data_IF_967760766673
#
_entry.id   IF_967760766673
#
_cell.length_a   1.000
_cell.length_b   1.000
_cell.length_c   1.000
_cell.angle_alpha   90.00
_cell.angle_beta   90.00
_cell.angle_gamma   90.00
#
_symmetry.space_group_name_H-M   'P 1'
#
loop_
_entity.id
_entity.type
_entity.pdbx_description
1 polymer ?
#
# COMPACT_ATOMS: atom_id res chain seq x y z
N UNK A 1 -10.81 64.54 6.00
CA UNK A 1 -11.12 63.72 6.43
C UNK A 1 -9.88 62.73 6.17
N UNK A 2 -9.72 61.53 7.36
CA UNK A 2 -8.71 60.97 7.54
C UNK A 2 -9.16 59.72 7.26
N UNK A 3 -8.32 58.73 6.16
CA UNK A 3 -7.76 57.49 6.45
C UNK A 3 -8.37 56.52 5.20
N UNK A 4 -8.00 55.66 4.61
CA UNK A 4 -8.42 54.52 3.36
C UNK A 4 -8.74 53.42 3.62
N UNK A 5 -9.59 52.93 3.12
CA UNK A 5 -9.43 51.08 2.85
C UNK A 5 -8.75 50.55 1.34
N UNK A 6 -7.75 50.70 2.17
CA UNK A 6 -6.98 49.06 1.28
C UNK A 6 -7.25 47.63 1.67
N UNK A 7 -8.28 47.41 1.06
CA UNK A 7 -8.50 45.60 1.33
C UNK A 7 -7.67 45.04 1.25
N UNK A 8 -6.58 44.16 2.35
CA UNK A 8 -5.84 43.24 2.38
C UNK A 8 -6.31 41.80 1.93
N UNK A 9 -6.46 41.68 0.57
CA UNK A 9 -6.77 39.91 0.80
C UNK A 9 -5.97 39.22 1.63
N UNK A 10 -6.63 38.57 2.41
CA UNK A 10 -5.59 37.98 3.20
C UNK A 10 -5.37 36.11 2.53
N UNK A 11 -4.57 35.76 1.21
CA UNK A 11 -4.42 34.63 0.84
C UNK A 11 -4.03 33.64 2.37
N UNK A 12 -5.09 32.90 2.87
CA UNK A 12 -4.95 31.69 3.90
C UNK A 12 -4.47 30.69 2.78
N UNK A 13 -2.78 31.02 3.07
CA UNK A 13 -2.23 29.45 2.65
C UNK A 13 -2.72 28.45 3.71
N UNK A 14 -3.24 27.33 2.84
CA UNK A 14 -3.43 26.42 4.09
C UNK A 14 -1.94 25.58 3.62
N UNK A 15 -1.17 25.80 4.93
CA UNK A 15 -0.21 25.01 5.22
C UNK A 15 -1.00 23.56 5.38
N UNK A 16 -1.04 22.94 4.10
CA UNK A 16 -0.75 21.37 3.87
C UNK A 16 -0.15 21.15 4.97
N UNK A 17 -0.27 19.96 5.94
CA UNK A 17 0.37 19.31 7.27
C UNK A 17 0.56 18.47 6.66
N UNK A 18 2.12 18.28 5.54
CA UNK A 18 2.77 17.27 5.41
C UNK A 18 3.06 16.55 6.59
N UNK A 19 2.05 15.85 7.29
CA UNK A 19 1.83 14.75 7.90
C UNK A 19 3.13 13.89 7.85
N UNK A 20 4.57 14.08 7.84
CA UNK A 20 5.56 12.80 7.94
C UNK A 20 4.85 11.49 8.00
N UNK A 21 4.32 10.85 7.58
CA UNK A 21 4.05 10.00 8.13
C UNK A 21 4.77 9.16 9.29
N UNK A 22 4.70 8.96 10.64
CA UNK A 22 5.26 8.58 11.39
C UNK A 22 5.47 6.74 11.30
N UNK A 23 6.93 6.69 12.15
CA UNK A 23 7.33 5.35 11.84
C UNK A 23 5.32 4.34 12.20
N UNK A 24 4.43 4.58 12.65
CA UNK A 24 3.67 3.97 13.17
C UNK A 24 2.31 4.02 12.03
N UNK A 25 2.60 5.05 10.68
CA UNK A 25 1.56 5.29 10.00
C UNK A 25 1.37 4.55 9.20
N UNK A 26 3.29 3.66 8.55
CA UNK A 26 3.78 3.46 7.53
C UNK A 26 3.45 1.63 8.16
N UNK A 27 3.29 1.26 9.38
CA UNK A 27 3.32 0.05 9.62
C UNK A 27 1.87 -0.12 9.93
N UNK A 28 0.86 0.81 10.15
CA UNK A 28 -0.62 0.19 10.05
C UNK A 28 -0.73 0.12 8.35
N UNK A 29 -0.02 1.18 7.48
CA UNK A 29 -0.65 0.90 6.11
C UNK A 29 0.11 -0.66 5.40
N UNK A 30 1.58 -1.08 5.91
CA UNK A 30 1.78 -2.31 5.45
C UNK A 30 0.85 -3.30 5.79
N UNK A 31 0.22 -3.35 7.27
CA UNK A 31 -0.58 -3.88 7.96
C UNK A 31 -1.96 -3.78 7.41
N UNK A 32 -2.60 -3.09 6.46
CA UNK A 32 -3.92 -2.74 5.59
C UNK A 32 -2.91 -3.56 4.35
N UNK A 33 -2.34 -3.42 3.49
CA UNK A 33 -2.02 -3.78 1.78
C UNK A 33 -1.84 -5.35 2.68
N UNK A 34 -0.98 -6.48 3.26
CA UNK A 34 -1.13 -7.23 3.58
C UNK A 34 -2.75 -7.85 3.67
N UNK A 35 -3.30 -7.45 4.78
CA UNK A 35 -4.58 -7.97 5.15
C UNK A 35 -5.49 -7.83 3.85
N UNK A 36 -5.35 -6.88 3.00
CA UNK A 36 -6.51 -7.11 2.05
C UNK A 36 -5.96 -7.37 0.74
N UNK A 37 -4.04 -7.72 0.76
CA UNK A 37 -3.95 -8.47 -0.15
C UNK A 37 -4.09 -10.44 -0.18
N UNK A 38 -4.35 -10.53 1.73
CA UNK A 38 -4.14 -11.80 1.43
C UNK A 38 -5.51 -12.36 1.35
N UNK A 39 -6.78 -11.65 1.78
CA UNK A 39 -7.91 -11.63 1.53
C UNK A 39 -8.27 -11.80 0.16
N UNK A 40 -7.76 -10.74 -1.27
CA UNK A 40 -7.83 -11.03 -2.42
C UNK A 40 -7.84 -12.28 -3.08
N UNK A 41 -6.50 -12.91 -2.34
CA UNK A 41 -5.74 -14.29 -3.09
C UNK A 41 -6.41 -15.50 -2.14
N UNK A 42 -7.43 -15.26 -1.16
CA UNK A 42 -8.35 -16.16 -0.52
C UNK A 42 -8.32 -17.65 -1.80
N UNK A 43 -8.03 -18.75 -0.78
CA UNK A 43 -8.13 -20.27 -1.84
C UNK A 43 -7.39 -19.99 -2.79
N UNK A 44 -6.44 -19.07 -3.50
CA UNK A 44 -5.33 -19.24 -4.45
C UNK A 44 -3.93 -20.03 -4.23
N UNK A 45 -3.94 -20.34 -2.78
CA UNK A 45 -2.56 -20.80 -2.36
C UNK A 45 -3.33 -21.39 -0.73
N UNK A 46 -2.38 -22.81 -0.85
CA UNK A 46 -2.71 -23.33 -0.05
C UNK A 46 -1.76 -22.70 1.44
N UNK A 47 -1.01 -22.16 1.63
CA UNK A 47 -0.63 -21.45 2.70
C UNK A 47 0.31 -20.14 2.42
N UNK A 48 -0.71 -18.78 2.04
CA UNK A 48 0.05 -17.86 1.33
C UNK A 48 0.53 -17.00 1.89
N UNK A 49 2.09 -16.40 1.72
CA UNK A 49 2.51 -15.59 2.79
C UNK A 49 2.41 -14.07 1.95
N UNK A 50 2.92 -12.99 2.28
CA UNK A 50 2.94 -11.58 2.19
C UNK A 50 3.87 -11.08 1.70
N UNK A 51 4.68 -10.68 1.10
CA UNK A 51 5.74 -9.76 0.83
C UNK A 51 5.28 -8.45 0.71
N UNK A 52 5.29 -7.55 1.56
CA UNK A 52 4.74 -6.00 1.18
C UNK A 52 5.73 -5.05 1.09
N UNK A 53 5.81 -4.45 0.25
CA UNK A 53 6.18 -2.89 0.47
C UNK A 53 5.89 -1.97 1.16
N UNK A 54 6.64 -1.94 2.24
CA UNK A 54 6.61 -1.15 3.39
C UNK A 54 5.92 0.42 2.97
N UNK A 55 5.95 0.92 2.18
CA UNK A 55 5.76 1.98 1.80
C UNK A 55 4.84 2.55 0.37
N UNK A 56 4.62 1.41 -0.72
CA UNK A 56 4.31 1.68 -1.66
C UNK A 56 4.51 2.55 -2.57
N UNK A 57 3.80 3.17 -3.12
CA UNK A 57 3.91 3.88 -4.38
C UNK A 57 3.67 4.93 -3.69
N UNK A 58 3.56 5.94 -4.97
CA UNK A 58 2.23 7.56 -4.84
C UNK A 58 1.04 6.95 -4.32
N UNK A 59 0.28 6.48 -4.87
CA UNK A 59 -0.98 5.98 -4.95
C UNK A 59 -1.57 4.79 -4.81
N UNK A 60 -0.97 4.04 -4.35
CA UNK A 60 -0.79 2.55 -4.21
C UNK A 60 -0.03 1.65 -3.33
N UNK A 61 0.02 0.85 -2.58
CA UNK A 61 0.70 -0.54 -1.42
C UNK A 61 0.95 -1.67 -2.84
N UNK A 62 1.55 -2.43 -2.67
CA UNK A 62 2.33 -3.23 -3.68
C UNK A 62 2.28 -4.42 -2.51
N UNK A 63 1.97 -5.49 -2.72
CA UNK A 63 2.62 -6.90 -2.09
C UNK A 63 2.93 -8.22 -3.32
N UNK A 64 3.76 -8.81 -2.59
CA UNK A 64 3.97 -10.32 -3.43
C UNK A 64 3.47 -11.32 -2.62
N UNK A 65 2.28 -12.03 -3.09
CA UNK A 65 1.55 -12.89 -2.33
C UNK A 65 2.38 -14.46 -3.11
N UNK A 66 2.93 -15.06 -1.84
CA UNK A 66 3.67 -16.19 -2.47
C UNK A 66 3.36 -17.52 -2.00
N UNK A 67 2.83 -19.17 -2.43
CA UNK A 67 2.61 -19.92 -1.68
C UNK A 67 2.37 -21.40 -2.75
N UNK A 68 2.30 -22.26 -2.06
CA UNK A 68 1.84 -23.33 -2.94
C UNK A 68 0.67 -23.76 -3.42
N UNK A 69 0.34 -23.50 -4.67
CA UNK A 69 -1.11 -23.67 -5.59
C UNK A 69 -1.44 -25.30 -5.02
N UNK A 70 -2.36 -25.29 -5.14
CA UNK A 70 -3.19 -26.71 -5.27
C UNK A 70 -3.27 -27.53 -6.17
N UNK A 71 -3.37 -27.21 -7.01
CA UNK A 71 -2.59 -28.18 -8.20
C UNK A 71 -1.22 -28.80 -8.14
N UNK A 72 -0.68 -28.51 -7.18
CA UNK A 72 0.84 -28.70 -7.30
C UNK A 72 2.15 -27.37 -7.77
N UNK A 73 3.08 -27.16 -7.35
CA UNK A 73 3.45 -25.85 -7.74
C UNK A 73 3.84 -25.03 -6.68
N UNK A 74 4.48 -24.10 -6.79
CA UNK A 74 5.27 -23.24 -5.92
C UNK A 74 4.98 -21.96 -6.97
N UNK A 75 4.56 -20.51 -6.62
CA UNK A 75 4.42 -19.22 -7.24
C UNK A 75 4.22 -18.03 -6.77
N UNK A 76 4.11 -16.96 -7.36
CA UNK A 76 3.84 -16.05 -6.92
C UNK A 76 2.67 -15.12 -7.72
N UNK A 77 2.12 -14.19 -7.25
CA UNK A 77 0.93 -13.05 -7.50
C UNK A 77 1.26 -12.07 -6.71
N UNK A 78 1.24 -10.69 -8.19
CA UNK A 78 1.32 -9.24 -7.67
C UNK A 78 0.15 -8.93 -7.18
N UNK A 79 -0.11 -8.12 -6.20
CA UNK A 79 -1.22 -7.41 -5.97
C UNK A 79 -1.22 -6.08 -5.42
N UNK A 80 -1.85 -5.18 -5.77
CA UNK A 80 -1.87 -3.74 -5.98
C UNK A 80 -3.00 -3.17 -5.29
N UNK A 81 -2.64 -2.18 -4.37
CA UNK A 81 -3.27 -1.98 -3.03
C UNK A 81 -4.35 -0.20 -3.79
N UNK A 82 -4.76 0.04 -3.87
CA UNK A 82 -5.01 1.13 -4.47
C UNK A 82 -5.87 2.40 -2.97
N UNK A 83 -4.81 3.31 -2.85
CA UNK A 83 -5.07 3.64 -1.38
C UNK A 83 -6.35 4.70 -1.56
N UNK A 84 -6.71 5.01 -2.30
CA UNK A 84 -7.93 6.05 -2.52
C UNK A 84 -8.96 5.38 -2.23
N UNK A 85 -9.16 4.17 -3.14
CA UNK A 85 -10.22 3.50 -3.03
C UNK A 85 -10.34 2.65 -2.93
N UNK A 86 -9.70 2.30 -1.58
CA UNK A 86 -9.51 1.34 -0.99
C UNK A 86 -9.58 -0.25 -1.20
N UNK A 87 -9.41 -0.46 -2.55
CA UNK A 87 -9.72 -1.86 -3.36
C UNK A 87 -8.04 -2.57 -3.80
N UNK A 88 -8.57 -3.97 -4.85
CA UNK A 88 -7.02 -4.80 -4.66
C UNK A 88 -7.30 -5.08 -6.03
N UNK A 89 -6.20 -4.97 -6.98
CA UNK A 89 -5.97 -5.50 -8.02
C UNK A 89 -5.12 -6.86 -8.02
N UNK A 90 -5.42 -8.07 -8.80
CA UNK A 90 -4.11 -8.97 -8.41
C UNK A 90 -3.60 -9.31 -9.51
N UNK A 91 -2.85 -9.35 -9.95
CA UNK A 91 -1.82 -10.09 -11.22
C UNK A 91 -2.31 -11.19 -11.57
N UNK A 92 -1.54 -12.14 -12.61
CA UNK A 92 -1.24 -13.74 -13.43
C UNK A 92 -0.33 -14.40 -12.61
N UNK A 93 -0.51 -15.18 -12.13
CA UNK A 93 0.87 -16.23 -11.86
C UNK A 93 2.27 -16.06 -12.46
N UNK A 94 2.60 -16.16 -11.37
CA UNK A 94 4.33 -16.02 -11.61
C UNK A 94 4.87 -17.61 -11.13
N UNK A 95 5.81 -17.79 -12.09
CA UNK A 95 6.81 -19.19 -12.08
C UNK A 95 7.80 -18.86 -11.05
N UNK A 96 7.74 -17.42 -9.87
CA UNK A 96 8.53 -17.32 -9.03
C UNK A 96 7.88 -17.67 -7.57
N UNK A 97 9.17 -17.24 -6.47
CA UNK A 97 8.99 -17.54 -5.25
C UNK A 97 9.72 -16.50 -4.44
N UNK A 98 9.00 -15.56 -3.76
CA UNK A 98 9.71 -14.71 -3.05
C UNK A 98 9.99 -15.10 -1.52
N UNK A 99 11.28 -14.84 -1.16
CA UNK A 99 10.96 -15.23 0.38
C UNK A 99 12.07 -13.85 0.88
N UNK A 100 11.15 -13.62 2.13
CA UNK A 100 12.20 -12.35 3.17
C UNK A 100 13.01 -12.97 3.62
N UNK A 101 14.38 -11.78 2.94
CA UNK A 101 15.51 -12.66 3.91
C UNK A 101 15.26 -12.18 5.37
N UNK A 102 15.42 -12.79 5.98
CA UNK A 102 15.79 -11.93 7.54
C UNK A 102 16.64 -11.14 7.43
N UNK A 103 16.49 -9.22 7.67
CA UNK A 103 17.63 -8.70 7.74
C UNK A 103 18.87 -9.16 8.85
N UNK A 104 19.93 -9.22 8.37
CA UNK A 104 20.70 -9.53 9.42
C UNK A 104 20.98 -8.39 10.56
#
# INVERSE_FOLDING_TARGET
MLKPLALLAITAATLGTAQASSGDAWAEFATEVETACLAATDGVFTEPTATVDPFGSESYGLAIISGDFPSGGTGSIVCVFDKQAKTVEIGGELDITVSQNAAE
#
